data_IF_846807767519
#
_entry.id   IF_846807767519
#
_cell.length_a   1.000
_cell.length_b   1.000
_cell.length_c   1.000
_cell.angle_alpha   90.00
_cell.angle_beta   90.00
_cell.angle_gamma   90.00
#
_symmetry.space_group_name_H-M   'P 1'
#
loop_
_entity.id
_entity.type
_entity.pdbx_description
1 polymer ?
#
# COMPACT_ATOMS: atom_id res chain seq x y z
N UNK A 1 -30.11 20.78 0.16
CA UNK A 1 -28.60 19.93 1.25
C UNK A 1 -27.84 21.19 1.62
N UNK A 2 -27.66 21.45 3.01
CA UNK A 2 -27.14 22.81 3.05
C UNK A 2 -25.19 22.06 3.01
N UNK A 3 -24.62 22.66 2.82
CA UNK A 3 -22.93 22.42 1.95
C UNK A 3 -22.63 22.43 3.68
N UNK A 4 -22.66 20.48 3.75
CA UNK A 4 -21.54 20.24 4.80
C UNK A 4 -20.10 20.33 4.53
N UNK A 5 -19.54 20.71 3.50
CA UNK A 5 -18.69 20.87 3.34
C UNK A 5 -17.96 21.91 4.45
N UNK A 6 -15.87 21.51 4.31
CA UNK A 6 -15.38 22.05 5.53
C UNK A 6 -13.60 21.11 4.92
N UNK A 7 -13.28 22.35 4.19
CA UNK A 7 -12.93 23.69 4.09
C UNK A 7 -13.82 24.31 3.00
N UNK A 8 -13.60 25.46 3.25
CA UNK A 8 -14.48 26.09 1.92
C UNK A 8 -13.45 25.89 0.82
N UNK A 9 -14.35 25.69 -0.63
CA UNK A 9 -13.30 25.43 -2.05
C UNK A 9 -13.15 26.91 -2.24
N UNK A 10 -12.21 27.15 -3.28
CA UNK A 10 -11.10 25.56 -3.58
C UNK A 10 -10.72 25.34 -2.28
N UNK A 11 -9.97 24.06 -2.22
CA UNK A 11 -9.09 23.45 -0.97
C UNK A 11 -8.03 21.96 -1.41
N UNK A 12 -6.76 22.84 -1.08
CA UNK A 12 -5.43 21.81 -1.64
C UNK A 12 -5.41 20.39 -0.66
N UNK A 13 -5.93 19.32 -1.42
CA UNK A 13 -6.27 18.23 -0.91
C UNK A 13 -5.07 17.43 -1.00
N UNK A 14 -4.70 16.36 0.40
CA UNK A 14 -3.75 14.80 -0.24
C UNK A 14 -4.68 13.69 -0.56
N UNK A 15 -4.20 12.77 -1.49
CA UNK A 15 -5.31 11.99 -2.40
C UNK A 15 -4.91 10.33 -1.61
N UNK A 16 -5.80 9.89 -0.64
CA UNK A 16 -5.14 8.80 0.02
C UNK A 16 -6.06 7.24 -0.99
N UNK A 17 -5.28 7.78 -2.24
CA UNK A 17 -6.34 6.64 -2.97
C UNK A 17 -4.86 5.54 -3.38
N UNK A 18 -3.61 6.07 -3.62
CA UNK A 18 -2.57 4.86 -3.28
C UNK A 18 -1.75 5.36 -2.72
N UNK A 19 -0.58 4.60 -2.74
CA UNK A 19 0.67 4.84 -2.02
C UNK A 19 1.67 6.41 -2.57
N UNK A 20 1.31 7.30 -3.19
CA UNK A 20 1.72 8.49 -3.68
C UNK A 20 1.61 9.41 -2.70
N UNK A 21 0.43 9.39 -2.25
CA UNK A 21 -0.10 10.29 -1.57
C UNK A 21 -0.26 11.60 -2.15
N UNK A 22 -0.70 11.96 -3.65
CA UNK A 22 -0.40 13.15 -3.92
C UNK A 22 -0.69 14.87 -3.28
N UNK A 23 -0.34 15.36 -2.78
CA UNK A 23 -0.51 16.62 -1.85
C UNK A 23 -0.88 17.72 -2.96
N UNK A 24 -0.31 17.96 -4.41
CA UNK A 24 -1.33 19.00 -4.41
C UNK A 24 -2.48 19.23 -5.27
N UNK A 25 -3.22 18.23 -5.32
CA UNK A 25 -4.32 18.08 -5.77
C UNK A 25 -5.23 19.46 -4.88
N UNK A 26 -6.57 20.11 -5.92
CA UNK A 26 -7.04 21.27 -5.59
C UNK A 26 -8.48 20.50 -5.41
N UNK A 27 -9.54 20.29 -4.87
CA UNK A 27 -10.78 20.45 -5.28
C UNK A 27 -11.52 21.64 -4.95
N UNK A 28 -12.26 21.68 -6.09
CA UNK A 28 -13.07 23.09 -6.26
C UNK A 28 -14.49 23.20 -6.51
N UNK A 29 -15.21 21.63 -6.84
CA UNK A 29 -16.55 21.61 -6.50
C UNK A 29 -16.64 20.02 -6.29
N UNK A 30 -17.15 19.94 -5.42
CA UNK A 30 -17.95 18.57 -4.80
C UNK A 30 -19.27 17.37 -5.66
N UNK A 31 -19.96 18.26 -6.75
CA UNK A 31 -21.16 18.08 -7.14
C UNK A 31 -21.13 18.82 -8.06
N UNK A 32 -20.91 19.40 -9.42
CA UNK A 32 -20.18 17.75 -9.91
C UNK A 32 -18.69 17.87 -9.69
N UNK A 33 -18.44 16.81 -9.26
CA UNK A 33 -16.93 16.75 -8.80
C UNK A 33 -15.90 17.52 -9.66
N UNK A 34 -15.20 17.80 -9.26
CA UNK A 34 -14.23 18.81 -10.13
C UNK A 34 -12.62 18.77 -8.79
N UNK A 35 -11.39 18.67 -9.44
CA UNK A 35 -10.39 18.00 -8.93
C UNK A 35 -9.59 18.63 -9.97
N UNK A 36 -8.19 19.53 -9.31
CA UNK A 36 -7.54 19.93 -10.97
C UNK A 36 -5.90 18.74 -9.78
N UNK A 37 -5.48 18.48 -10.76
CA UNK A 37 -4.27 17.41 -10.74
C UNK A 37 -4.38 16.07 -10.23
N UNK A 38 -5.57 15.59 -10.33
CA UNK A 38 -6.30 14.25 -10.47
C UNK A 38 -6.41 13.25 -11.06
N UNK A 39 -5.64 12.12 -10.84
CA UNK A 39 -5.68 10.99 -11.61
C UNK A 39 -6.76 9.86 -11.61
N UNK A 40 -7.24 9.08 -12.96
CA UNK A 40 -8.61 8.38 -12.36
C UNK A 40 -8.78 7.35 -10.97
N UNK A 41 -7.42 7.26 -10.75
CA UNK A 41 -7.58 6.91 -9.09
C UNK A 41 -8.36 7.64 -7.98
N UNK A 42 -7.89 8.98 -8.04
CA UNK A 42 -8.42 10.05 -7.15
C UNK A 42 -9.83 10.64 -7.42
N UNK A 43 -10.08 10.48 -8.62
CA UNK A 43 -11.30 10.80 -9.34
C UNK A 43 -12.12 9.59 -9.09
N UNK A 44 -12.24 8.23 -8.49
CA UNK A 44 -12.51 7.21 -8.52
C UNK A 44 -13.00 7.29 -7.23
N UNK A 45 -12.00 7.34 -6.38
CA UNK A 45 -11.81 7.90 -4.68
C UNK A 45 -12.54 8.37 -4.06
N UNK A 46 -12.76 10.33 -4.63
CA UNK A 46 -13.59 11.00 -3.81
C UNK A 46 -14.94 11.21 -4.70
N UNK A 47 -15.57 11.01 -5.71
CA UNK A 47 -16.28 10.58 -6.32
C UNK A 47 -17.38 9.31 -5.47
N UNK A 48 -16.85 8.02 -5.28
CA UNK A 48 -17.45 7.27 -4.56
C UNK A 48 -17.50 8.39 -3.06
N UNK A 49 -16.67 8.72 -2.17
CA UNK A 49 -16.53 9.28 -0.97
C UNK A 49 -17.84 10.31 -0.88
N UNK A 50 -17.48 11.33 -1.98
CA UNK A 50 -19.01 11.92 -2.11
C UNK A 50 -20.49 11.61 -2.51
N UNK A 51 -20.42 10.44 -3.43
CA UNK A 51 -21.41 9.90 -4.10
C UNK A 51 -22.73 9.43 -2.75
N UNK A 52 -21.72 8.37 -2.12
CA UNK A 52 -22.12 7.61 -0.94
C UNK A 52 -22.71 8.51 -0.23
N UNK A 53 -24.90 8.43 0.16
CA UNK A 53 -25.37 8.77 0.95
C UNK A 53 -24.86 8.17 2.43
N UNK A 54 -23.58 8.76 2.49
CA UNK A 54 -23.19 8.39 3.64
C UNK A 54 -23.28 8.42 4.79
N UNK A 55 -24.04 9.51 5.64
CA UNK A 55 -24.61 10.14 6.41
C UNK A 55 -25.80 9.44 7.10
N UNK A 56 -26.61 8.54 6.19
CA UNK A 56 -27.85 7.87 6.62
C UNK A 56 -27.64 6.41 6.94
N UNK A 57 -26.11 5.79 6.31
CA UNK A 57 -25.91 4.60 6.36
C UNK A 57 -25.36 4.05 8.04
N UNK A 58 -26.61 3.27 8.80
CA UNK A 58 -26.78 3.01 9.63
C UNK A 58 -25.78 1.36 10.64
N UNK A 59 -25.36 1.11 11.74
CA UNK A 59 -25.12 0.40 12.20
C UNK A 59 -26.13 -0.94 12.22
N UNK A 60 -25.44 -2.42 11.85
CA UNK A 60 -26.47 -3.51 12.15
C UNK A 60 -26.06 -4.37 12.89
N UNK A 61 -26.47 -5.36 13.29
CA UNK A 61 -26.00 -6.65 14.20
C UNK A 61 -27.32 -7.37 13.57
N UNK A 62 -26.80 -8.32 13.12
CA UNK A 62 -26.85 -9.96 12.08
C UNK A 62 -28.00 -9.02 11.19
N UNK A 63 -27.66 -8.29 10.34
CA UNK A 63 -28.31 -7.31 9.19
C UNK A 63 -29.50 -6.95 9.70
N UNK A 64 -29.61 -6.43 10.96
CA UNK A 64 -30.67 -5.76 11.69
C UNK A 64 -30.12 -4.19 11.54
N UNK A 65 -30.65 -3.33 11.36
CA UNK A 65 -30.26 -2.08 11.78
C UNK A 65 -30.40 -1.84 13.37
N UNK A 66 -29.34 -1.37 13.59
CA UNK A 66 -29.57 -0.63 14.83
C UNK A 66 -28.36 0.65 15.17
N UNK A 67 -28.83 0.84 16.31
CA UNK A 67 -27.97 2.22 16.79
C UNK A 67 -25.96 2.20 17.38
N UNK A 68 -25.36 2.75 17.08
CA UNK A 68 -23.96 2.60 17.59
C UNK A 68 -23.96 1.94 18.58
N UNK A 69 -24.14 2.44 19.99
CA UNK A 69 -24.14 1.79 20.85
C UNK A 69 -24.46 0.21 21.03
N UNK A 70 -25.50 0.04 20.57
CA UNK A 70 -26.38 -1.87 20.43
C UNK A 70 -25.10 -2.41 19.46
N UNK A 71 -24.80 -1.75 18.17
CA UNK A 71 -23.61 -2.20 17.34
C UNK A 71 -22.04 -2.58 18.33
N UNK A 72 -21.55 -1.63 18.92
CA UNK A 72 -20.55 -1.58 19.27
C UNK A 72 -20.37 -2.60 20.83
N UNK A 73 -21.61 -3.01 21.24
CA UNK A 73 -21.66 -3.92 22.62
C UNK A 73 -21.32 -5.42 22.07
N UNK A 74 -22.40 -5.59 20.79
CA UNK A 74 -22.13 -6.76 20.45
C UNK A 74 -20.79 -7.12 19.68
N UNK A 75 -20.24 -5.85 18.99
CA UNK A 75 -18.83 -6.44 18.72
C UNK A 75 -18.04 -6.61 19.90
N UNK A 76 -18.04 -5.98 20.91
CA UNK A 76 -17.39 -6.30 21.80
C UNK A 76 -17.71 -7.83 22.59
N UNK A 77 -18.81 -7.84 22.54
CA UNK A 77 -19.23 -9.51 22.93
C UNK A 77 -18.73 -10.61 22.31
N UNK A 78 -18.73 -10.38 20.47
CA UNK A 78 -18.15 -11.02 20.44
C UNK A 78 -16.72 -11.57 20.35
N UNK A 79 -15.85 -10.31 20.78
CA UNK A 79 -14.45 -10.48 20.86
C UNK A 79 -13.88 -10.78 21.86
N UNK A 80 -14.92 -10.49 23.21
CA UNK A 80 -14.95 -11.17 24.78
C UNK A 80 -14.55 -12.48 25.21
N UNK A 81 -15.46 -13.06 24.03
CA UNK A 81 -15.74 -14.35 23.82
C UNK A 81 -14.76 -15.53 22.80
N UNK A 82 -14.09 -14.80 22.49
CA UNK A 82 -12.84 -14.64 21.31
C UNK A 82 -11.91 -15.03 22.14
N UNK A 83 -11.16 -16.23 21.82
CA UNK A 83 -9.40 -16.97 22.60
C UNK A 83 -8.74 -16.59 22.09
N UNK A 84 -8.85 -16.20 20.22
CA UNK A 84 -7.74 -16.04 19.46
C UNK A 84 -8.35 -15.17 18.23
N UNK A 85 -8.74 -14.09 18.39
CA UNK A 85 -9.56 -13.26 17.72
C UNK A 85 -8.30 -12.82 16.37
N UNK A 86 -9.18 -12.37 15.08
CA UNK A 86 -8.04 -12.26 14.10
C UNK A 86 -8.57 -10.78 13.61
N UNK A 87 -7.97 -9.36 13.81
CA UNK A 87 -8.15 -7.98 13.04
C UNK A 87 -7.33 -8.09 12.25
N UNK A 88 -7.98 -8.35 10.70
CA UNK A 88 -7.37 -7.84 9.66
C UNK A 88 -7.76 -6.60 8.75
N UNK A 89 -7.89 -6.86 7.24
CA UNK A 89 -7.98 -5.52 6.21
C UNK A 89 -7.01 -4.25 7.03
N UNK A 90 -7.13 -3.87 8.01
CA UNK A 90 -6.02 -2.76 8.48
C UNK A 90 -6.05 -1.90 7.64
N UNK A 91 -7.41 -1.42 6.91
CA UNK A 91 -7.39 -0.19 6.17
C UNK A 91 -7.63 1.01 6.91
N UNK A 92 -6.22 1.87 7.03
CA UNK A 92 -7.01 2.71 8.36
C UNK A 92 -5.13 3.70 8.03
N UNK A 93 -5.38 4.61 8.18
CA UNK A 93 -4.51 5.61 8.75
C UNK A 93 -3.68 5.82 9.97
N UNK A 94 -2.92 6.56 10.33
CA UNK A 94 -1.79 6.37 11.61
C UNK A 94 -2.83 6.36 12.84
N UNK A 95 -3.69 7.11 13.08
CA UNK A 95 -4.69 7.32 13.98
C UNK A 95 -5.62 5.95 14.50
N UNK A 96 -5.90 5.46 13.24
CA UNK A 96 -6.74 4.20 13.53
C UNK A 96 -6.19 3.17 13.96
N UNK A 97 -4.89 3.25 13.42
CA UNK A 97 -3.99 2.17 14.06
C UNK A 97 -3.50 2.14 15.35
N UNK A 98 -3.21 3.36 15.80
CA UNK A 98 -2.88 3.43 17.23
C UNK A 98 -4.14 2.79 17.99
N UNK A 99 -5.27 2.94 17.83
CA UNK A 99 -6.28 2.34 18.44
C UNK A 99 -6.36 1.27 18.40
N UNK A 100 -6.28 0.57 17.18
CA UNK A 100 -6.61 -1.25 16.84
C UNK A 100 -5.37 -1.94 17.98
N UNK A 101 -3.93 -1.04 17.42
CA UNK A 101 -2.86 -1.81 18.45
C UNK A 101 -3.06 -1.94 20.27
N UNK A 102 -4.22 -0.81 20.96
CA UNK A 102 -4.84 -0.90 21.91
C UNK A 102 -5.62 -2.24 22.12
N UNK A 103 -6.50 -1.82 21.33
CA UNK A 103 -7.65 -3.58 21.03
C UNK A 103 -6.77 -4.15 21.10
N UNK A 104 -5.89 -5.15 20.33
CA UNK A 104 -5.36 -6.08 19.94
C UNK A 104 -5.08 -6.16 21.52
N UNK A 105 -4.35 -5.55 22.06
CA UNK A 105 -3.58 -5.93 23.15
C UNK A 105 -4.60 -6.35 24.74
N UNK A 106 -5.59 -5.76 24.56
CA UNK A 106 -6.61 -6.17 25.33
C UNK A 106 -7.35 -7.38 24.65
N UNK A 107 -7.40 -7.65 24.03
CA UNK A 107 -8.37 -8.69 22.99
C UNK A 107 -7.46 -10.29 22.63
N UNK A 108 -6.23 -9.75 23.14
CA UNK A 108 -5.23 -11.02 22.09
C UNK A 108 -5.16 -10.75 20.76
N UNK A 109 -5.48 -10.17 20.28
CA UNK A 109 -5.65 -10.32 18.69
C UNK A 109 -4.51 -10.66 18.02
N UNK A 110 -4.51 -11.09 16.93
CA UNK A 110 -3.62 -11.16 15.91
C UNK A 110 -3.97 -10.01 14.79
N UNK A 111 -3.09 -9.35 14.22
CA UNK A 111 -3.28 -8.27 13.80
C UNK A 111 -2.41 -9.11 11.31
N UNK A 112 -3.29 -8.26 11.09
CA UNK A 112 -2.41 -8.57 9.58
C UNK A 112 -3.24 -7.53 8.33
N UNK A 113 -2.19 -7.10 7.56
CA UNK A 113 -2.91 -6.06 7.06
C UNK A 113 -3.49 -6.70 5.20
N UNK A 114 -4.78 -6.09 4.68
CA UNK A 114 -5.24 -6.59 3.44
C UNK A 114 -4.08 -7.23 2.56
N UNK A 115 -3.04 -5.99 2.70
CA UNK A 115 -2.32 -6.14 1.49
C UNK A 115 -0.64 -6.94 1.77
N UNK A 116 -0.64 -7.48 3.41
CA UNK A 116 0.72 -7.80 3.92
C UNK A 116 1.12 -9.29 3.05
N UNK A 117 0.35 -10.05 2.23
CA UNK A 117 1.35 -10.96 1.06
C UNK A 117 2.25 -10.29 0.56
N UNK A 118 2.09 -9.28 -0.25
CA UNK A 118 3.19 -7.81 -0.56
C UNK A 118 4.04 -7.45 0.10
N UNK A 119 3.66 -6.72 0.90
CA UNK A 119 4.39 -6.23 2.04
C UNK A 119 5.20 -6.87 3.08
N UNK A 120 4.71 -8.16 3.29
CA UNK A 120 6.05 -8.92 4.39
C UNK A 120 7.12 -9.29 3.38
N UNK A 121 6.97 -9.64 1.89
CA UNK A 121 8.21 -10.05 1.15
C UNK A 121 9.31 -9.14 0.78
N UNK A 122 9.00 -7.65 0.85
CA UNK A 122 9.91 -6.29 1.55
C UNK A 122 10.59 -6.78 2.96
N UNK A 123 9.52 -6.67 3.70
CA UNK A 123 9.91 -6.69 4.88
C UNK A 123 10.92 -7.94 5.38
N UNK A 124 10.91 -9.32 5.12
CA UNK A 124 11.53 -9.83 5.46
C UNK A 124 13.09 -9.96 4.56
N UNK A 125 12.82 -9.36 3.61
CA UNK A 125 14.26 -8.45 2.42
C UNK A 125 15.09 -7.97 3.49
N UNK A 126 14.29 -6.81 3.68
CA UNK A 126 14.75 -5.62 4.66
C UNK A 126 15.67 -6.72 5.49
N UNK A 127 14.63 -7.15 6.71
CA UNK A 127 15.15 -7.69 7.95
C UNK A 127 16.49 -8.86 7.74
N UNK A 128 16.56 -9.54 6.73
CA UNK A 128 17.23 -10.44 6.74
C UNK A 128 18.62 -9.94 6.09
N UNK A 129 18.65 -9.06 5.30
CA UNK A 129 20.06 -8.31 4.71
C UNK A 129 19.92 -6.81 4.75
N UNK A 130 19.31 -6.20 5.02
CA UNK A 130 18.74 -4.64 5.06
C UNK A 130 18.43 -4.14 3.38
N UNK A 131 18.43 -3.06 3.22
CA UNK A 131 18.00 -2.60 1.60
C UNK A 131 19.18 -1.12 1.59
N UNK A 132 19.09 -0.61 0.45
CA UNK A 132 19.17 0.81 0.06
C UNK A 132 17.86 0.87 -1.07
N UNK A 133 17.48 2.16 -0.15
CA UNK A 133 15.84 2.91 -1.04
C UNK A 133 16.27 4.16 -0.88
N UNK A 134 15.50 4.64 -1.92
CA UNK A 134 15.17 6.51 -2.01
C UNK A 134 13.70 6.96 -2.36
N UNK A 135 13.44 8.20 -2.16
CA UNK A 135 12.36 8.88 -1.74
C UNK A 135 11.98 9.38 -3.01
N UNK A 136 10.57 9.72 -3.78
CA UNK A 136 10.27 9.77 -4.09
C UNK A 136 10.91 11.57 -5.17
N UNK A 137 11.29 12.21 -3.88
CA UNK A 137 11.89 13.34 -4.34
C UNK A 137 13.34 13.26 -4.97
N UNK A 138 13.90 12.08 -4.44
CA UNK A 138 15.38 11.38 -4.93
C UNK A 138 15.25 10.93 -6.60
N UNK A 139 14.09 10.21 -6.70
CA UNK A 139 14.07 10.27 -8.48
C UNK A 139 13.42 11.19 -9.11
N UNK A 140 12.57 12.40 -8.48
CA UNK A 140 12.83 13.41 -9.42
C UNK A 140 13.94 13.85 -9.37
N UNK A 141 14.84 14.35 -8.70
CA UNK A 141 15.57 15.42 -8.82
C UNK A 141 16.98 14.58 -9.24
N UNK A 142 17.15 13.27 -9.08
CA UNK A 142 18.65 12.93 -9.47
C UNK A 142 18.25 11.87 -10.81
N UNK A 143 17.50 10.89 -10.45
CA UNK A 143 17.18 9.73 -11.36
C UNK A 143 17.94 9.88 -12.80
N UNK A 144 18.63 9.16 -13.30
CA UNK A 144 18.98 9.15 -14.88
C UNK A 144 18.81 8.06 -15.21
N UNK A 145 18.53 7.03 -14.78
CA UNK A 145 18.05 5.63 -15.22
C UNK A 145 17.27 4.90 -13.83
N UNK A 146 16.05 4.05 -15.43
CA UNK A 146 14.74 3.47 -13.70
C UNK A 146 14.83 1.92 -14.62
N UNK A 147 14.48 1.54 -14.02
CA UNK A 147 14.78 -0.29 -14.35
C UNK A 147 13.36 -0.66 -13.22
N UNK A 148 12.25 -1.19 -14.08
CA UNK A 148 11.03 -1.58 -13.14
C UNK A 148 11.21 -2.81 -14.05
N UNK A 149 11.03 -3.60 -12.37
CA UNK A 149 11.27 -5.04 -12.49
C UNK A 149 9.67 -5.58 -12.25
N UNK A 150 9.08 -6.20 -13.05
CA UNK A 150 8.17 -6.96 -13.44
C UNK A 150 6.55 -6.17 -12.99
N UNK A 151 6.49 -4.90 -13.14
CA UNK A 151 5.42 -3.85 -12.62
C UNK A 151 4.96 -2.61 -13.53
N UNK A 152 3.96 -2.87 -13.98
CA UNK A 152 2.97 -1.53 -14.58
C UNK A 152 3.65 -0.38 -13.55
N UNK A 153 4.19 0.38 -13.54
CA UNK A 153 3.77 1.69 -12.71
C UNK A 153 3.12 2.71 -13.22
N UNK A 154 2.37 2.96 -14.32
CA UNK A 154 1.45 3.59 -14.82
C UNK A 154 0.14 3.18 -14.35
N UNK A 155 -0.09 1.93 -14.52
CA UNK A 155 -1.55 1.70 -13.85
C UNK A 155 -1.18 1.68 -12.07
N UNK A 156 -0.20 1.18 -11.53
CA UNK A 156 -0.24 1.31 -10.47
C UNK A 156 -0.15 2.41 -9.48
N UNK A 157 0.58 3.46 -10.04
CA UNK A 157 0.85 4.63 -9.45
C UNK A 157 1.22 6.06 -11.13
N UNK A 158 -0.52 5.98 -11.28
CA UNK A 158 -0.80 7.17 -12.49
C UNK A 158 -0.11 8.21 -12.55
N UNK A 159 -0.02 8.54 -11.58
CA UNK A 159 0.83 10.25 -11.75
C UNK A 159 2.40 9.97 -11.29
N UNK A 160 3.28 8.97 -11.66
CA UNK A 160 4.11 8.34 -10.94
C UNK A 160 5.21 9.33 -12.39
N UNK A 161 5.15 9.02 -13.26
CA UNK A 161 6.22 9.64 -14.64
C UNK A 161 5.54 11.40 -14.71
N UNK A 162 4.34 11.54 -14.92
CA UNK A 162 3.87 13.17 -14.14
C UNK A 162 4.95 13.96 -13.35
N UNK A 163 4.75 12.92 -12.23
CA UNK A 163 5.52 13.69 -11.08
C UNK A 163 6.62 13.65 -11.04
N UNK A 164 7.47 12.20 -11.64
CA UNK A 164 8.57 12.13 -11.12
C UNK A 164 9.92 11.76 -12.58
N UNK A 165 9.01 11.77 -13.47
CA UNK A 165 10.15 11.40 -14.53
C UNK A 165 9.75 12.14 -15.58
N UNK A 166 8.77 12.98 -16.18
CA UNK A 166 8.85 13.90 -16.75
C UNK A 166 8.62 15.79 -16.61
N UNK A 167 8.54 15.68 -14.93
CA UNK A 167 8.28 17.20 -14.39
C UNK A 167 9.67 17.90 -14.62
N UNK A 168 9.85 19.17 -15.54
CA UNK A 168 10.92 19.79 -15.84
C UNK A 168 11.27 20.72 -14.77
N UNK A 169 10.83 20.87 -13.70
CA UNK A 169 10.63 21.79 -12.04
C UNK A 169 11.41 20.80 -11.38
N UNK A 170 13.06 20.10 -11.86
CA UNK A 170 14.01 19.38 -10.96
C UNK A 170 15.01 20.54 -10.36
N UNK A 171 15.41 20.36 -9.07
CA UNK A 171 16.30 20.75 -8.60
C UNK A 171 17.69 21.03 -8.96
N UNK A 172 18.04 19.62 -9.72
CA UNK A 172 19.19 19.46 -10.15
C UNK A 172 18.60 19.43 -11.99
N UNK A 173 19.25 20.39 -12.92
CA UNK A 173 19.35 20.35 -14.09
C UNK A 173 19.76 19.39 -15.30
N UNK A 174 19.33 18.34 -15.10
CA UNK A 174 19.46 16.87 -15.54
C UNK A 174 18.07 16.40 -16.11
N UNK A 175 18.36 15.63 -17.45
CA UNK A 175 17.46 14.98 -18.43
C UNK A 175 16.58 14.05 -17.80
N UNK A 176 15.95 13.70 -18.33
CA UNK A 176 14.38 12.77 -17.96
C UNK A 176 15.70 11.18 -18.32
N UNK A 177 15.03 10.77 -16.94
CA UNK A 177 15.72 9.01 -16.96
C UNK A 177 15.70 8.69 -18.01
N UNK A 178 15.81 7.72 -18.45
CA UNK A 178 16.00 6.34 -19.36
C UNK A 178 15.02 5.50 -18.71
N UNK A 179 13.53 4.76 -18.88
CA UNK A 179 13.15 3.79 -18.44
C UNK A 179 13.56 2.77 -19.25
N UNK A 180 13.60 1.57 -18.42
CA UNK A 180 13.64 -0.08 -19.03
C UNK A 180 12.81 -0.57 -18.36
N UNK A 181 11.94 -1.34 -18.45
CA UNK A 181 10.86 -2.51 -17.91
C UNK A 181 11.54 -3.86 -18.16
N UNK A 182 11.39 -4.54 -17.29
CA UNK A 182 11.94 -6.11 -17.20
C UNK A 182 10.92 -6.97 -16.72
N UNK A 183 10.39 -8.24 -17.60
CA UNK A 183 9.38 -8.89 -17.46
C UNK A 183 8.17 -8.66 -17.70
N UNK A 184 8.26 -7.47 -18.26
CA UNK A 184 7.02 -6.30 -18.73
C UNK A 184 6.22 -6.39 -19.72
N UNK A 185 5.24 -7.24 -20.28
CA UNK A 185 5.11 -7.18 -21.70
C UNK A 185 5.16 -5.71 -22.57
N UNK A 186 5.63 -5.12 -23.94
CA UNK A 186 5.87 -3.80 -24.30
C UNK A 186 4.69 -3.50 -24.13
N UNK A 187 3.23 -3.77 -24.36
CA UNK A 187 1.84 -3.06 -24.00
C UNK A 187 2.28 -2.78 -22.62
N UNK A 188 2.26 -3.04 -21.26
CA UNK A 188 2.05 -2.79 -20.36
C UNK A 188 3.24 -1.46 -20.58
N UNK A 189 4.67 -1.49 -20.98
CA UNK A 189 5.45 -0.42 -20.81
C UNK A 189 4.79 0.56 -21.48
N UNK A 190 3.72 0.73 -22.19
CA UNK A 190 3.38 2.07 -22.89
C UNK A 190 2.76 2.84 -22.46
N UNK A 191 2.69 2.68 -20.88
CA UNK A 191 2.44 3.74 -19.85
C UNK A 191 3.36 4.55 -19.01
N UNK A 192 4.93 4.26 -20.09
CA UNK A 192 6.06 5.11 -19.42
C UNK A 192 6.04 5.55 -21.03
N UNK A 193 5.36 5.91 -22.06
CA UNK A 193 5.80 6.81 -22.86
C UNK A 193 5.76 7.88 -22.27
N UNK A 194 7.05 8.80 -23.09
CA UNK A 194 7.33 10.16 -22.86
C UNK A 194 6.38 11.37 -23.45
N UNK A 195 5.87 12.07 -23.07
CA UNK A 195 4.92 13.79 -23.75
C UNK A 195 5.69 13.64 -24.98
N UNK A 196 6.91 13.55 -25.86
CA UNK A 196 7.58 13.41 -26.84
C UNK A 196 7.34 12.19 -27.75
N UNK A 197 6.35 11.12 -27.21
CA UNK A 197 6.51 9.81 -27.97
C UNK A 197 7.11 8.90 -27.77
N UNK A 198 8.59 8.89 -26.96
CA UNK A 198 9.34 7.91 -26.91
C UNK A 198 8.88 6.65 -25.78
N UNK A 199 9.10 5.70 -26.32
CA UNK A 199 8.75 4.53 -25.82
C UNK A 199 10.17 4.18 -24.67
N UNK A 200 9.64 3.50 -23.08
CA UNK A 200 10.03 2.81 -22.93
C UNK A 200 10.58 1.62 -23.47
N UNK A 201 12.29 1.53 -23.47
CA UNK A 201 12.72 -0.14 -23.55
C UNK A 201 11.71 -1.34 -22.83
N UNK A 202 12.05 -2.51 -23.22
CA UNK A 202 11.50 -3.62 -22.83
C UNK A 202 12.42 -4.60 -23.13
N UNK A 203 12.58 -5.67 -21.72
CA UNK A 203 13.87 -6.52 -21.73
C UNK A 203 13.34 -7.27 -21.06
N UNK A 204 13.14 -8.78 -21.50
CA UNK A 204 11.83 -9.89 -21.31
C UNK A 204 10.25 -9.67 -21.05
N UNK A 205 9.01 -10.40 -21.44
CA UNK A 205 8.09 -10.06 -21.51
C UNK A 205 7.16 -11.43 -20.33
N UNK A 206 7.91 -12.50 -19.74
CA UNK A 206 7.33 -13.25 -18.65
C UNK A 206 7.74 -12.67 -17.56
N UNK A 207 7.07 -12.49 -16.86
CA UNK A 207 7.25 -12.20 -15.15
C UNK A 207 7.80 -13.35 -14.31
N UNK A 208 7.19 -14.84 -14.80
CA UNK A 208 7.70 -15.82 -13.87
C UNK A 208 9.53 -16.02 -14.21
N UNK A 209 9.91 -15.42 -15.37
CA UNK A 209 11.55 -15.77 -15.94
C UNK A 209 11.84 -14.55 -15.06
N UNK A 210 11.44 -13.84 -14.17
CA UNK A 210 12.32 -12.58 -13.92
C UNK A 210 13.21 -13.36 -12.48
N UNK A 211 12.70 -13.84 -11.47
CA UNK A 211 14.33 -14.34 -10.70
C UNK A 211 15.38 -14.92 -11.39
N UNK A 212 14.92 -15.74 -12.57
CA UNK A 212 16.33 -16.07 -13.33
C UNK A 212 17.50 -14.98 -13.76
N UNK A 213 16.26 -13.88 -14.62
CA UNK A 213 17.25 -13.18 -15.15
C UNK A 213 17.64 -11.68 -14.11
N UNK A 214 17.43 -11.71 -13.26
CA UNK A 214 17.77 -10.63 -11.73
C UNK A 214 19.11 -11.68 -11.43
N UNK A 215 18.95 -12.85 -11.23
CA UNK A 215 19.90 -13.61 -11.12
C UNK A 215 21.53 -13.53 -12.06
N UNK A 216 21.06 -13.61 -13.45
CA UNK A 216 21.51 -13.33 -14.22
C UNK A 216 22.80 -12.00 -14.23
N UNK A 217 21.52 -10.91 -13.90
CA UNK A 217 22.02 -9.74 -14.01
C UNK A 217 23.57 -9.49 -12.81
N UNK A 218 23.19 -9.90 -11.67
CA UNK A 218 23.93 -9.97 -10.91
C UNK A 218 25.25 -10.95 -11.17
N UNK A 219 25.16 -12.05 -11.65
CA UNK A 219 26.19 -12.60 -12.11
C UNK A 219 26.91 -11.82 -12.94
N UNK A 220 26.23 -11.28 -14.05
CA UNK A 220 27.25 -10.50 -14.97
C UNK A 220 28.00 -8.97 -14.12
N UNK A 221 27.16 -8.48 -13.63
CA UNK A 221 27.55 -7.25 -12.95
C UNK A 221 28.78 -7.33 -12.34
N UNK A 222 29.42 -8.68 -11.68
CA UNK A 222 29.92 -9.26 -10.78
C UNK A 222 30.96 -9.85 -11.99
N UNK A 223 31.27 -9.82 -13.24
CA UNK A 223 32.11 -10.26 -14.66
C UNK A 223 32.19 -11.84 -14.18
N UNK A 224 31.18 -12.76 -13.99
CA UNK A 224 30.82 -13.94 -14.05
C UNK A 224 30.46 -14.25 -15.73
N UNK A 225 31.28 -15.59 -16.02
CA UNK A 225 30.39 -16.14 -17.63
C UNK A 225 29.31 -17.14 -17.40
N UNK A 226 28.17 -16.35 -17.86
CA UNK A 226 27.00 -17.89 -17.98
C UNK A 226 27.38 -18.55 -19.50
N UNK A 227 26.99 -19.28 -19.40
CA UNK A 227 27.43 -20.56 -20.35
C UNK A 227 26.32 -21.05 -20.85
N UNK A 228 25.28 -19.79 -21.41
CA UNK A 228 23.99 -19.87 -22.07
C UNK A 228 24.09 -18.92 -23.00
N UNK A 229 23.21 -19.02 -24.44
CA UNK A 229 23.01 -18.05 -25.21
C UNK A 229 21.68 -17.15 -24.57
N UNK A 230 20.67 -17.66 -24.05
CA UNK A 230 19.76 -17.06 -23.47
C UNK A 230 19.56 -17.43 -21.77
N UNK A 231 19.03 -16.51 -21.24
CA UNK A 231 18.18 -16.44 -19.54
C UNK A 231 16.92 -15.94 -19.89
N UNK A 232 15.81 -16.88 -19.15
CA UNK A 232 14.52 -16.46 -19.06
C UNK A 232 14.14 -15.98 -20.57
N UNK A 233 14.25 -16.88 -21.82
CA UNK A 233 13.99 -16.19 -22.95
C UNK A 233 14.90 -14.49 -23.43
N UNK A 234 15.53 -14.28 -22.61
CA UNK A 234 16.37 -13.23 -23.15
C UNK A 234 17.95 -13.23 -23.34
N UNK A 235 18.37 -12.98 -24.44
CA UNK A 235 19.85 -13.21 -24.82
C UNK A 235 20.65 -12.58 -23.85
N UNK A 236 21.83 -13.28 -23.56
CA UNK A 236 22.87 -12.69 -22.56
C UNK A 236 23.59 -11.78 -22.75
N UNK A 237 23.72 -11.15 -24.35
CA UNK A 237 24.20 -9.81 -25.10
C UNK A 237 22.90 -8.95 -24.44
N UNK A 238 22.24 -9.00 -24.45
CA UNK A 238 20.66 -8.02 -23.77
C UNK A 238 21.14 -7.74 -22.64
N UNK A 239 20.96 -8.83 -21.58
CA UNK A 239 21.26 -8.67 -20.30
C UNK A 239 22.55 -7.88 -20.20
N UNK A 240 23.53 -8.21 -20.87
CA UNK A 240 24.98 -7.19 -20.40
C UNK A 240 24.76 -6.45 -20.88
N UNK A 241 24.49 -5.58 -21.92
CA UNK A 241 24.23 -4.45 -22.35
C UNK A 241 23.20 -3.80 -21.30
N UNK A 242 22.30 -4.21 -20.73
CA UNK A 242 21.58 -3.78 -19.59
C UNK A 242 22.75 -3.22 -18.31
N UNK A 243 23.56 -4.63 -18.10
CA UNK A 243 24.63 -3.95 -16.92
C UNK A 243 25.45 -2.88 -17.06
N UNK A 244 25.77 -3.17 -18.24
CA UNK A 244 26.42 -1.97 -18.42
C UNK A 244 26.38 -0.37 -18.56
N UNK A 245 24.95 -0.59 -18.89
CA UNK A 245 23.77 0.84 -18.90
C UNK A 245 23.99 1.18 -17.38
N UNK A 246 23.54 0.14 -16.66
CA UNK A 246 23.32 0.27 -14.78
C UNK A 246 24.58 0.80 -14.25
N UNK A 247 25.78 0.06 -14.63
CA UNK A 247 26.87 0.50 -14.42
C UNK A 247 27.30 2.11 -14.36
N UNK A 248 26.96 2.46 -15.74
CA UNK A 248 27.62 3.92 -16.67
C UNK A 248 26.45 4.77 -15.92
N UNK A 249 24.95 4.76 -15.25
CA UNK A 249 24.17 4.83 -14.64
C UNK A 249 24.67 6.34 -13.05
N UNK A 250 24.17 7.51 -13.24
CA UNK A 250 24.93 8.29 -12.01
C UNK A 250 23.93 8.33 -10.68
N UNK A 251 22.87 8.13 -10.94
CA UNK A 251 21.71 7.46 -10.23
C UNK A 251 20.64 6.27 -10.49
N UNK A 252 20.95 5.43 -10.93
CA UNK A 252 20.28 4.66 -11.21
C UNK A 252 19.05 3.79 -9.58
N UNK A 253 17.71 4.01 -10.14
CA UNK A 253 16.67 3.77 -9.34
C UNK A 253 16.29 1.98 -10.03
N UNK A 254 16.14 1.55 -8.81
CA UNK A 254 15.56 -0.12 -9.37
C UNK A 254 14.41 0.10 -8.75
N UNK A 255 12.92 0.08 -9.72
CA UNK A 255 11.44 -0.11 -8.98
C UNK A 255 10.93 -1.60 -9.34
N UNK A 256 10.63 -1.51 -8.13
CA UNK A 256 9.29 -3.07 -8.20
C UNK A 256 8.22 -3.20 -7.10
N UNK A 257 7.21 -3.86 -7.91
CA UNK A 257 6.11 -3.65 -6.85
C UNK A 257 5.66 -5.69 -6.32
N UNK A 258 5.88 -5.65 -5.25
CA UNK A 258 5.75 -6.90 -5.00
C UNK A 258 4.81 -7.81 -4.63
N UNK A 259 3.62 -6.80 -4.80
CA UNK A 259 2.35 -7.60 -5.50
C UNK A 259 2.02 -8.13 -6.83
N UNK A 260 2.79 -8.02 -7.63
CA UNK A 260 2.72 -8.18 -8.68
C UNK A 260 3.82 -9.39 -9.04
N UNK A 261 4.56 -10.16 -8.04
CA UNK A 261 5.53 -11.10 -8.27
C UNK A 261 4.58 -11.97 -7.94
N UNK A 262 3.60 -12.99 -8.62
CA UNK A 262 2.42 -13.92 -8.75
C UNK A 262 3.45 -15.02 -8.79
N UNK A 263 4.57 -15.32 -7.81
CA UNK A 263 4.93 -16.97 -7.83
C UNK A 263 5.98 -17.32 -6.42
N UNK A 264 5.97 -18.32 -6.08
CA UNK A 264 6.51 -18.80 -4.80
C UNK A 264 7.34 -17.98 -4.46
N UNK A 265 8.13 -17.99 -3.25
CA UNK A 265 9.32 -17.58 -2.69
C UNK A 265 9.48 -16.24 -3.59
N UNK A 266 9.01 -15.46 -3.30
CA UNK A 266 8.42 -14.17 -4.11
C UNK A 266 9.67 -12.74 -3.40
N UNK A 267 10.07 -13.24 -2.30
CA UNK A 267 10.62 -12.83 -1.18
C UNK A 267 12.58 -12.52 -1.90
N UNK A 268 12.41 -14.06 -2.02
CA UNK A 268 14.07 -14.55 -2.81
C UNK A 268 14.33 -13.56 -4.08
N UNK A 269 13.36 -13.38 -4.92
CA UNK A 269 13.60 -12.57 -6.16
C UNK A 269 13.75 -10.94 -5.81
N UNK A 270 13.28 -10.62 -5.12
CA UNK A 270 13.13 -9.45 -4.03
C UNK A 270 14.72 -9.13 -3.37
N UNK A 271 15.45 -10.07 -2.80
CA UNK A 271 16.28 -10.08 -2.10
C UNK A 271 17.69 -10.03 -3.29
N UNK A 272 17.52 -10.87 -4.26
CA UNK A 272 17.77 -10.80 -5.78
C UNK A 272 18.41 -9.36 -6.22
N UNK A 273 17.20 -8.56 -6.28
CA UNK A 273 16.67 -7.07 -6.50
C UNK A 273 17.65 -6.27 -5.89
N UNK A 274 17.59 -6.67 -4.34
CA UNK A 274 18.87 -5.67 -3.85
C UNK A 274 19.98 -6.20 -3.05
N UNK A 275 20.11 -7.11 -3.78
CA UNK A 275 21.63 -7.42 -4.17
C UNK A 275 22.26 -6.89 -5.01
N UNK A 276 21.52 -6.47 -6.28
CA UNK A 276 22.24 -6.27 -7.38
C UNK A 276 21.73 -4.73 -7.27
N UNK A 277 21.58 -3.62 -6.75
CA UNK A 277 21.25 -2.66 -6.12
C UNK A 277 22.44 -2.18 -5.05
N UNK A 278 22.75 -2.90 -4.00
CA UNK A 278 23.83 -3.18 -3.30
C UNK A 278 25.68 -3.30 -4.38
N UNK A 279 25.34 -4.08 -4.96
CA UNK A 279 26.26 -4.57 -6.02
C UNK A 279 26.60 -3.08 -6.97
N UNK A 280 25.68 -2.79 -7.49
CA UNK A 280 25.75 -1.06 -8.30
C UNK A 280 26.71 -0.22 -7.25
N UNK A 281 25.99 -0.27 -5.88
CA UNK A 281 26.52 0.70 -4.91
C UNK A 281 28.53 0.56 -5.12
N UNK A 282 28.99 -0.11 -5.18
CA UNK A 282 30.12 -0.54 -5.34
C UNK A 282 30.82 0.44 -6.02
N UNK A 283 30.52 0.57 -7.43
CA UNK A 283 31.12 1.67 -8.37
C UNK A 283 30.16 2.57 -8.52
N UNK A 284 28.80 2.50 -8.52
CA UNK A 284 28.01 4.07 -8.78
C UNK A 284 27.41 3.98 -8.02
N UNK A 285 26.08 4.90 -8.49
CA UNK A 285 24.98 4.93 -7.00
C UNK A 285 23.41 4.60 -7.44
N UNK A 286 23.09 3.47 -6.90
CA UNK A 286 22.01 2.92 -6.99
C UNK A 286 20.86 2.91 -5.88
N UNK A 287 19.57 2.70 -5.95
CA UNK A 287 18.39 3.07 -5.23
C UNK A 287 17.14 1.47 -5.10
N UNK A 288 16.60 1.50 -4.51
CA UNK A 288 15.35 0.21 -4.77
C UNK A 288 14.41 1.81 -4.12
N UNK A 289 13.32 1.24 -4.94
CA UNK A 289 11.49 1.90 -4.77
C UNK A 289 10.66 0.63 -4.75
N UNK A 290 10.89 0.18 -3.98
CA UNK A 290 9.27 -0.64 -3.86
C UNK A 290 8.24 0.38 -4.05
N UNK A 291 6.93 -0.53 -4.94
CA UNK A 291 5.94 -0.01 -4.94
C UNK A 291 4.68 -0.30 -3.88
N UNK A 292 4.24 0.33 -3.42
CA UNK A 292 3.37 -0.61 -2.42
C UNK A 292 1.98 -0.25 -2.94
N UNK A 293 1.01 -0.85 -2.09
CA UNK A 293 -0.71 -0.92 -2.80
C UNK A 293 -1.72 -0.16 -2.50
N UNK A 294 -1.17 0.64 -1.14
CA UNK A 294 -2.10 1.75 -1.11
C UNK A 294 -2.54 1.56 0.12
N UNK A 295 -4.03 1.74 0.65
CA UNK A 295 -4.85 1.26 1.71
C UNK A 295 -4.03 1.87 3.30
N UNK A 296 -3.42 2.37 2.98
CA UNK A 296 -2.27 2.58 4.63
C UNK A 296 -1.44 1.66 5.20
N UNK A 297 -1.24 1.35 3.75
CA UNK A 297 -0.20 -0.16 4.20
C UNK A 297 1.29 0.50 5.17
N UNK A 298 1.68 1.56 4.52
CA UNK A 298 3.25 2.05 5.15
C UNK A 298 2.96 2.58 6.33
N UNK A 299 1.79 3.14 6.58
CA UNK A 299 1.26 4.16 8.10
C UNK A 299 1.17 2.46 8.47
N UNK A 300 0.18 1.64 8.24
CA UNK A 300 -0.22 0.82 9.67
C UNK A 300 1.17 -0.24 9.91
N UNK A 301 2.15 -0.32 9.23
CA UNK A 301 3.31 -1.00 9.79
C UNK A 301 4.27 -0.04 10.22
N UNK A 302 4.22 1.10 9.64
CA UNK A 302 5.33 1.76 10.62
C UNK A 302 4.16 1.66 12.45
N UNK A 303 3.10 2.39 12.20
CA UNK A 303 2.64 2.04 13.33
C UNK A 303 2.91 1.42 14.18
N UNK A 304 2.15 -0.08 13.83
CA UNK A 304 2.62 -1.02 14.66
C UNK A 304 4.04 -1.16 14.94
N UNK A 305 4.86 -1.05 14.17
CA UNK A 305 6.51 -1.03 14.28
C UNK A 305 6.95 -0.51 15.44
N UNK A 306 6.56 1.02 15.45
CA UNK A 306 7.14 2.07 16.85
C UNK A 306 6.67 1.61 17.96
N UNK A 307 5.17 1.03 18.17
CA UNK A 307 4.50 0.79 19.43
C UNK A 307 4.67 -1.16 20.19
N UNK A 308 4.98 -1.56 19.02
CA UNK A 308 5.29 -2.94 19.56
C UNK A 308 7.21 -3.37 19.10
N UNK A 309 7.14 -2.59 18.29
CA UNK A 309 8.52 -3.18 17.74
C UNK A 309 8.37 -4.21 16.29
N UNK A 310 7.38 -4.15 15.97
CA UNK A 310 7.00 -5.55 14.59
C UNK A 310 5.80 -4.29 13.62
N UNK A 311 6.48 -4.68 12.60
CA UNK A 311 5.34 -4.55 11.72
C UNK A 311 4.34 -5.81 11.39
N UNK A 312 2.74 -5.10 11.06
CA UNK A 312 1.99 -6.33 11.25
C UNK A 312 2.39 -7.50 11.24
N UNK A 313 1.20 -8.46 11.11
CA UNK A 313 1.46 -10.28 11.81
C UNK A 313 1.93 -10.24 12.64
N UNK A 314 1.57 -9.62 14.17
CA UNK A 314 1.87 -9.19 15.56
C UNK A 314 0.55 -9.92 16.21
N UNK A 315 0.96 -9.87 17.60
CA UNK A 315 -0.06 -9.97 18.74
C UNK A 315 0.97 -9.83 19.95
N UNK A 316 -0.07 -9.57 20.70
CA UNK A 316 0.05 -9.22 22.41
C UNK A 316 0.10 -10.61 23.33
N UNK A 317 0.71 -11.38 24.14
CA UNK A 317 0.33 -12.07 25.19
C UNK A 317 1.01 -11.74 26.26
N UNK A 318 0.24 -11.38 27.16
CA UNK A 318 0.71 -10.64 28.35
C UNK A 318 1.41 -9.07 28.44
N UNK A 319 1.18 -8.77 27.44
CA UNK A 319 1.66 -7.17 27.45
C UNK A 319 2.76 -7.40 26.48
N UNK A 320 3.71 -8.53 26.21
CA UNK A 320 4.70 -8.93 24.97
C UNK A 320 4.15 -8.86 23.64
N UNK A 321 4.92 -8.11 23.03
CA UNK A 321 4.85 -8.60 21.27
C UNK A 321 4.95 -10.04 20.95
N UNK A 322 4.36 -10.81 20.07
CA UNK A 322 4.91 -11.70 19.60
C UNK A 322 4.32 -11.60 17.97
N UNK A 323 5.71 -12.01 17.40
CA UNK A 323 5.95 -11.55 15.79
C UNK A 323 6.18 -12.55 14.84
N UNK A 324 5.18 -13.17 14.00
CA UNK A 324 5.24 -14.38 13.01
C UNK A 324 4.63 -14.29 11.97
N UNK A 325 5.65 -14.00 10.71
CA UNK A 325 5.02 -13.60 9.42
C UNK A 325 4.18 -15.10 9.00
N UNK A 326 4.37 -16.16 8.99
CA UNK A 326 3.55 -16.92 8.74
C UNK A 326 2.38 -17.27 9.95
N UNK A 327 2.44 -17.39 10.45
CA UNK A 327 1.50 -18.39 11.69
C UNK A 327 0.26 -17.20 11.56
N UNK A 328 0.39 -15.44 12.15
CA UNK A 328 -0.38 -14.91 11.85
C UNK A 328 -0.79 -13.92 10.35
N UNK A 329 -0.45 -14.82 9.64
CA UNK A 329 -1.16 -14.38 7.84
C UNK A 329 -2.81 -14.29 8.27
N UNK A 330 -3.09 -13.80 7.54
CA UNK A 330 -5.46 -14.19 7.39
C UNK A 330 -5.44 -15.43 7.14
N UNK A 331 -4.22 -15.89 5.52
CA UNK A 331 -4.37 -16.97 5.12
C UNK A 331 -4.91 -18.15 6.41
N UNK A 332 -3.79 -18.05 7.18
CA UNK A 332 -3.70 -19.40 8.33
C UNK A 332 -5.08 -19.14 9.36
N UNK A 333 -5.31 -17.48 9.51
CA UNK A 333 -6.21 -17.06 10.60
C UNK A 333 -7.23 -17.75 10.71
N UNK A 334 -7.91 -17.08 9.01
CA UNK A 334 -8.81 -17.56 8.78
C UNK A 334 -9.63 -19.12 9.42
N UNK A 335 -8.85 -19.86 9.44
CA UNK A 335 -8.97 -21.29 9.58
C UNK A 335 -8.71 -21.73 11.20
N UNK A 336 -8.10 -20.59 11.71
CA UNK A 336 -7.47 -21.09 13.57
C UNK A 336 -8.18 -20.17 14.66
N UNK A 337 -8.19 -19.04 13.93
CA UNK A 337 -8.94 -17.89 14.79
C UNK A 337 -10.67 -18.54 15.28
N UNK A 338 -11.54 -17.75 15.93
CA UNK A 338 -12.78 -18.13 16.38
C UNK A 338 -13.46 -16.85 16.45
N UNK A 339 -13.15 -15.56 15.75
CA UNK A 339 -13.55 -14.40 15.41
C UNK A 339 -12.49 -13.49 14.27
N UNK A 340 -13.64 -12.51 13.63
CA UNK A 340 -12.82 -11.86 12.70
C UNK A 340 -13.18 -10.86 12.82
N UNK A 341 -12.55 -9.41 13.09
CA UNK A 341 -12.73 -8.12 13.07
C UNK A 341 -12.17 -7.57 11.58
N UNK A 342 -12.90 -7.22 10.66
CA UNK A 342 -12.40 -6.40 9.39
C UNK A 342 -12.48 -4.71 9.50
N UNK A 343 -11.29 -4.13 8.84
CA UNK A 343 -11.41 -2.81 8.94
C UNK A 343 -10.90 -2.32 7.36
N UNK A 344 -12.17 -1.44 7.25
CA UNK A 344 -11.73 -1.09 5.41
C UNK A 344 -12.35 0.49 5.29
N UNK A 345 -11.50 1.42 5.95
CA UNK A 345 -11.68 3.02 5.96
C UNK A 345 -11.50 3.60 4.71
N UNK A 346 -10.58 3.13 3.78
CA UNK A 346 -9.93 3.80 2.56
C UNK A 346 -10.69 3.32 0.98
N UNK A 347 -10.22 2.20 0.45
CA UNK A 347 -10.87 1.74 -0.20
C UNK A 347 -12.03 0.78 0.13
N UNK A 348 -13.62 0.57 -0.34
CA UNK A 348 -14.36 -0.48 -0.14
C UNK A 348 -14.11 -1.67 -0.03
N UNK A 349 -13.23 -2.15 0.79
CA UNK A 349 -12.60 -3.66 0.53
C UNK A 349 -13.33 -4.43 1.09
N UNK A 350 -14.54 -5.57 0.57
CA UNK A 350 -14.29 -6.60 1.19
C UNK A 350 -13.91 -7.29 2.27
N UNK A 351 -14.62 -8.01 3.26
CA UNK A 351 -13.90 -8.84 4.26
C UNK A 351 -14.02 -10.50 3.42
N UNK A 352 -13.08 -11.00 3.88
CA UNK A 352 -12.78 -12.55 3.29
C UNK A 352 -13.94 -13.11 3.71
N UNK A 353 -14.46 -14.23 2.99
CA UNK A 353 -15.44 -15.48 2.94
C UNK A 353 -14.63 -16.44 4.05
N UNK A 354 -15.77 -16.30 5.20
CA UNK A 354 -15.13 -17.35 6.32
C UNK A 354 -16.70 -17.78 6.82
N UNK A 355 -16.77 -18.73 8.15
CA UNK A 355 -17.76 -18.83 8.99
C UNK A 355 -17.75 -18.60 10.39
N UNK A 356 -16.61 -17.66 10.43
CA UNK A 356 -16.21 -17.54 11.58
C UNK A 356 -17.17 -16.23 11.87
N UNK A 357 -17.61 -15.98 13.15
CA UNK A 357 -18.22 -14.56 13.66
C UNK A 357 -17.65 -13.43 13.34
N UNK A 358 -18.39 -12.32 12.43
CA UNK A 358 -17.49 -11.24 11.97
C UNK A 358 -18.01 -10.04 12.24
N UNK A 359 -17.23 -9.07 12.31
CA UNK A 359 -17.32 -7.41 12.80
C UNK A 359 -16.53 -6.88 11.96
N UNK A 360 -17.84 -5.90 10.84
CA UNK A 360 -16.64 -5.05 9.52
C UNK A 360 -16.62 -3.47 10.38
N UNK A 361 -15.96 -3.13 10.24
CA UNK A 361 -16.18 -2.00 10.94
C UNK A 361 -15.31 -0.94 9.74
N UNK A 362 -15.97 -0.35 9.12
CA UNK A 362 -15.59 0.59 7.34
C UNK A 362 -16.64 1.27 6.66
N UNK A 363 -16.11 1.49 5.30
CA UNK A 363 -17.02 3.06 4.81
C UNK A 363 -18.59 2.47 4.44
N UNK A 364 -19.01 3.50 4.72
CA UNK A 364 -20.50 2.89 4.51
C UNK A 364 -21.02 2.91 3.35
N UNK A 365 -20.54 2.93 2.49
CA UNK A 365 -20.62 2.45 0.83
C UNK A 365 -19.47 0.70 0.12
N UNK A 366 -18.80 0.56 1.51
CA UNK A 366 -18.50 -1.05 1.23
C UNK A 366 -19.72 -1.83 0.66
N UNK A 367 -19.25 -2.39 -0.09
CA UNK A 367 -20.36 -3.52 -0.54
C UNK A 367 -19.57 -4.98 0.10
N UNK A 368 -20.83 -5.18 0.99
CA UNK A 368 -20.64 -6.78 1.58
C UNK A 368 -20.88 -8.09 1.36
N UNK A 369 -20.11 -8.83 0.66
CA UNK A 369 -20.84 -9.74 -0.05
C UNK A 369 -21.57 -11.03 0.51
N UNK A 370 -21.49 -10.67 2.11
CA UNK A 370 -22.39 -11.48 3.07
C UNK A 370 -22.38 -10.42 4.58
N UNK A 371 -24.05 -10.81 4.88
CA UNK A 371 -24.17 -10.09 6.38
C UNK A 371 -23.30 -9.87 7.51
N UNK A 372 -22.43 -9.99 7.84
CA UNK A 372 -21.84 -9.74 8.88
C UNK A 372 -22.37 -9.90 10.18
N UNK A 373 -22.01 -10.41 11.26
CA UNK A 373 -22.85 -10.50 12.71
C UNK A 373 -22.63 -9.23 13.52
N UNK A 374 -22.00 -8.49 12.53
CA UNK A 374 -21.58 -6.81 13.34
C UNK A 374 -21.61 -6.04 12.07
N UNK A 375 -21.72 -4.81 11.88
CA UNK A 375 -21.47 -4.11 10.82
C UNK A 375 -21.84 -2.40 10.95
N UNK A 376 -19.92 -2.11 11.55
CA UNK A 376 -20.47 -0.34 11.70
C UNK A 376 -19.72 0.85 10.98
N UNK A 377 -20.27 1.32 10.15
CA UNK A 377 -19.79 2.48 9.03
C UNK A 377 -19.24 3.29 9.84
N UNK A 378 -17.96 3.85 9.19
CA UNK A 378 -17.31 5.32 9.93
C UNK A 378 -17.23 6.24 8.92
N UNK A 379 -16.60 7.28 9.39
CA UNK A 379 -16.41 8.23 8.37
C UNK A 379 -14.61 8.11 7.78
N UNK A 380 -14.65 8.62 6.46
CA UNK A 380 -13.56 7.99 5.57
C UNK A 380 -12.53 9.43 5.53
N UNK A 381 -11.36 8.41 6.20
CA UNK A 381 -10.09 9.64 6.82
C UNK A 381 -9.36 10.45 5.21
N UNK A 382 -9.40 12.41 5.33
CA UNK A 382 -9.48 12.46 4.62
C UNK A 382 -10.73 12.87 3.62
N UNK A 383 -11.74 12.63 3.96
CA UNK A 383 -13.10 13.47 3.42
C UNK A 383 -13.79 13.71 4.58
N UNK A 384 -14.10 12.75 5.60
CA UNK A 384 -15.35 12.77 7.44
C UNK A 384 -14.22 13.60 7.73
N UNK A 385 -13.20 12.91 8.41
CA UNK A 385 -12.13 13.54 9.05
C UNK A 385 -10.76 13.60 8.74
N UNK A 386 -9.95 14.50 9.26
CA UNK A 386 -8.58 14.55 9.27
C UNK A 386 -7.46 13.33 9.71
N UNK A 387 -6.53 13.27 9.37
CA UNK A 387 -6.01 11.90 9.46
C UNK A 387 -4.30 11.97 8.95
N UNK A 388 -3.44 11.15 9.38
CA UNK A 388 -1.62 11.50 8.97
C UNK A 388 -1.77 9.71 8.10
N UNK A 389 -0.82 9.91 7.24
CA UNK A 389 -0.79 8.96 6.51
C UNK A 389 0.91 8.62 5.61
N UNK A 390 1.21 7.56 5.98
CA UNK A 390 2.94 7.87 5.33
C UNK A 390 2.74 7.32 4.24
N UNK A 391 3.66 8.44 2.74
CA UNK A 391 3.67 7.75 1.58
C UNK A 391 4.42 6.78 1.66
N UNK A 392 4.61 6.24 0.11
CA UNK A 392 4.90 4.97 0.30
C UNK A 392 6.63 4.39 0.40
N UNK A 393 6.99 5.74 -0.11
CA UNK A 393 8.82 5.87 0.23
C UNK A 393 9.11 6.11 1.53
N UNK A 394 7.93 6.13 2.58
CA UNK A 394 8.21 6.17 4.12
C UNK A 394 8.90 6.97 4.89
N UNK A 395 9.10 7.98 4.34
CA UNK A 395 9.94 8.98 4.79
C UNK A 395 9.59 10.60 4.69
N UNK A 396 8.28 10.63 4.26
CA UNK A 396 7.10 11.36 4.33
C UNK A 396 6.25 11.14 5.08
N UNK A 397 5.72 11.90 6.13
CA UNK A 397 3.86 11.80 6.81
C UNK A 397 3.16 13.36 6.12
N UNK A 398 1.90 12.93 5.59
CA UNK A 398 1.33 13.86 4.52
C UNK A 398 0.18 13.78 5.71
N UNK A 399 -0.61 15.28 5.81
CA UNK A 399 -2.02 15.48 6.45
C UNK A 399 -3.03 14.96 5.60
N UNK A 400 -3.94 14.10 6.02
CA UNK A 400 -5.40 14.35 5.18
C UNK A 400 -6.29 14.96 5.95
N UNK A 401 -7.01 15.80 4.85
CA UNK A 401 -8.12 16.82 5.27
C UNK A 401 -9.13 16.40 5.47
N UNK A 402 -10.01 17.24 6.76
CA UNK A 402 -11.91 16.71 6.53
C UNK A 402 -11.98 17.66 5.46
N UNK A 403 -12.88 17.20 4.44
CA UNK A 403 -13.35 17.92 3.29
C UNK A 403 -14.93 18.88 3.51
N UNK A 404 -15.94 17.48 4.42
CA UNK A 404 -16.83 17.27 4.66
C UNK A 404 -16.97 17.24 6.29
N UNK A 405 -18.32 17.77 6.74
CA UNK A 405 -19.16 17.45 8.24
C UNK A 405 -19.74 16.44 8.08
N UNK A 406 -19.24 15.02 8.51
CA UNK A 406 -20.37 14.05 8.42
C UNK A 406 -20.40 13.34 9.77
N UNK A 407 -21.57 13.00 10.32
CA UNK A 407 -22.15 12.23 12.09
C UNK A 407 -21.43 10.71 12.34
N UNK A 408 -21.25 10.43 11.03
CA UNK A 408 -20.43 9.14 11.43
C UNK A 408 -19.28 9.86 12.07
N UNK A 409 -19.16 8.34 13.17
CA UNK A 409 -17.80 8.15 14.05
C UNK A 409 -16.82 8.19 13.36
N UNK A 410 -15.04 8.43 13.77
CA UNK A 410 -14.05 8.06 12.84
C UNK A 410 -13.80 6.84 13.63
N UNK A 411 -13.17 5.90 12.96
CA UNK A 411 -12.49 4.48 13.56
C UNK A 411 -11.52 3.57 14.60
N UNK A 412 -11.33 5.43 15.23
CA UNK A 412 -10.57 5.15 16.57
C UNK A 412 -11.39 5.64 17.46
N UNK A 413 -12.27 6.17 17.70
CA UNK A 413 -13.97 6.29 18.63
C UNK A 413 -14.46 4.92 18.61
N UNK A 414 -14.61 4.53 17.47
CA UNK A 414 -15.18 2.99 17.84
C UNK A 414 -14.62 1.97 18.52
N UNK A 415 -13.23 1.92 17.78
CA UNK A 415 -11.72 0.73 18.77
C UNK A 415 -12.14 1.41 20.30
N UNK A 416 -11.81 2.79 20.38
CA UNK A 416 -11.82 3.02 21.79
C UNK A 416 -12.74 2.61 22.38
N UNK A 417 -14.48 2.92 21.85
CA UNK A 417 -15.60 2.18 22.71
C UNK A 417 -15.60 0.93 22.90
N UNK A 418 -15.09 -0.18 22.00
CA UNK A 418 -15.21 -1.30 21.45
C UNK A 418 -14.18 -1.86 23.24
N UNK A 419 -13.15 -1.60 23.10
CA UNK A 419 -11.80 -1.52 24.06
C UNK A 419 -12.34 -1.54 25.74
N UNK A 420 -13.19 -0.23 25.31
CA UNK A 420 -13.85 0.11 26.99
C UNK A 420 -14.62 -0.85 27.24
N UNK A 421 -15.94 -1.53 26.52
CA UNK A 421 -16.54 -2.56 26.61
C UNK A 421 -15.90 -4.09 27.17
N UNK A 422 -14.62 -4.46 26.80
CA UNK A 422 -13.74 -5.27 27.52
C UNK A 422 -12.90 -5.29 28.24
N UNK A 423 -12.67 -3.83 28.71
CA UNK A 423 -12.35 -3.49 30.52
C UNK A 423 -13.16 -3.78 31.47
#
# INVERSE_FOLDING_TARGET
MKNNLNPTLPASITCPACGMLCDDLVLTSTTPLSIQNACAKSITFFEQSFHSNSSNTAPSVSGKTTDLETAVKAAAAILAQSKAPLIAGLGTEVQGMRSIMRLAAASNAMLDHMHSESSVRNTLTMQNGGWLTTTLSEVKNRADLILAIGTDIGTSHPRFFEKLVWDSASLFNKPSPEVVYLGVSADKAKSATSPEGKLASAVGDDPAQIPEIVNALNALLINKKINAETVGGVAVATLQALVEKLKAAKYAVIVWSASSFKFSHAELTIQSIVQLVNQLNETTRAAGLPLNSGDGDSSVNNTSTWLSGYPTRNRFVNGKPEYDNYHFSTQKQLQNSDALLWVSTFNPTSAPQTALPTIVIGRPDIKLDRTPDVFIPVGIPGVDHAGSMFRMDSSITLPLKKLRNNELPNLSEVINRIEAELA
#
